data_IF_076948398409
#
_entry.id   IF_076948398409
#
_cell.length_a   1.000
_cell.length_b   1.000
_cell.length_c   1.000
_cell.angle_alpha   90.00
_cell.angle_beta   90.00
_cell.angle_gamma   90.00
#
_symmetry.space_group_name_H-M   'P 1'
#
loop_
_entity.id
_entity.type
_entity.pdbx_description
1 polymer ?
#
# COMPACT_ATOMS: atom_id res chain seq x y z
N UNK A 1 -8.21 8.53 -29.20
CA UNK A 1 -8.04 9.42 -28.44
C UNK A 1 -8.36 8.82 -27.05
N UNK A 2 -9.52 8.12 -27.01
CA UNK A 2 -10.35 8.28 -25.46
C UNK A 2 -10.17 7.42 -24.69
N UNK A 3 -8.65 6.44 -25.78
CA UNK A 3 -8.10 5.30 -24.36
C UNK A 3 -7.24 5.90 -23.78
N UNK A 4 -6.22 6.87 -24.48
CA UNK A 4 -5.64 7.75 -24.10
C UNK A 4 -5.80 8.51 -22.63
N UNK A 5 -6.75 8.88 -22.65
CA UNK A 5 -7.93 9.99 -21.92
C UNK A 5 -8.28 8.86 -20.78
N UNK A 6 -8.89 7.53 -21.02
CA UNK A 6 -9.02 7.05 -20.06
C UNK A 6 -8.04 6.34 -19.17
N UNK A 7 -7.00 6.15 -19.59
CA UNK A 7 -5.58 5.47 -18.78
C UNK A 7 -4.90 6.95 -18.56
N UNK A 8 -5.42 7.88 -18.50
CA UNK A 8 -4.51 9.26 -17.88
C UNK A 8 -5.65 9.52 -16.57
N UNK A 9 -6.89 9.46 -17.45
CA UNK A 9 -7.94 9.58 -15.53
C UNK A 9 -7.85 8.18 -14.69
N UNK A 10 -7.66 7.25 -14.94
CA UNK A 10 -7.46 5.85 -14.13
C UNK A 10 -5.66 6.13 -13.22
N UNK A 11 -4.91 7.20 -14.03
CA UNK A 11 -3.43 7.11 -13.19
C UNK A 11 -3.73 8.30 -12.44
N UNK A 12 -4.72 9.18 -12.60
CA UNK A 12 -4.70 10.45 -11.80
C UNK A 12 -5.64 10.00 -10.63
N UNK A 13 -6.11 9.36 -10.37
CA UNK A 13 -7.34 8.80 -9.36
C UNK A 13 -6.57 7.78 -8.81
N UNK A 14 -6.06 6.92 -9.09
CA UNK A 14 -4.58 6.16 -8.52
C UNK A 14 -3.72 7.01 -7.81
N UNK A 15 -2.83 8.21 -8.16
CA UNK A 15 -2.49 9.18 -7.77
C UNK A 15 -2.69 10.06 -6.52
N UNK A 16 -4.27 10.21 -6.64
CA UNK A 16 -5.27 11.20 -5.47
C UNK A 16 -5.34 9.84 -4.25
N UNK A 17 -5.52 9.03 -4.55
CA UNK A 17 -5.71 7.90 -3.83
C UNK A 17 -4.15 7.84 -3.02
N UNK A 18 -3.06 7.76 -3.29
CA UNK A 18 -1.84 7.82 -2.94
C UNK A 18 -1.74 9.39 -1.77
N UNK A 19 -1.91 10.28 -2.58
CA UNK A 19 -2.16 11.83 -2.09
C UNK A 19 -2.70 11.95 -0.20
N UNK A 20 -3.96 11.04 -0.67
CA UNK A 20 -5.01 11.59 0.37
C UNK A 20 -4.19 9.73 1.85
N UNK A 21 -3.72 9.29 0.82
CA UNK A 21 -2.65 8.40 2.27
C UNK A 21 -1.40 9.17 2.86
N UNK A 22 -1.01 9.86 2.06
CA UNK A 22 -0.09 10.59 2.40
C UNK A 22 0.17 11.55 3.28
N UNK A 23 -1.03 12.24 3.22
CA UNK A 23 -1.90 13.46 4.03
C UNK A 23 -2.05 12.60 5.39
N UNK A 24 -2.93 11.48 5.33
CA UNK A 24 -3.09 11.11 6.60
C UNK A 24 -2.21 10.82 6.86
N UNK A 25 -0.60 10.23 6.57
CA UNK A 25 0.73 9.94 7.63
C UNK A 25 1.16 11.50 7.67
N UNK A 26 1.30 12.29 6.96
CA UNK A 26 1.76 13.86 7.52
C UNK A 26 1.05 13.82 8.86
N UNK A 27 -0.38 13.73 8.97
CA UNK A 27 -1.55 14.18 9.61
C UNK A 27 -0.91 13.53 11.63
N UNK A 28 -0.98 12.40 10.93
CA UNK A 28 -0.28 11.76 12.23
C UNK A 28 1.02 11.55 12.38
N UNK A 29 2.24 12.17 12.41
CA UNK A 29 3.14 12.59 12.31
C UNK A 29 3.59 12.38 13.87
N UNK A 30 3.07 13.69 14.63
CA UNK A 30 3.01 13.26 15.69
C UNK A 30 2.65 12.57 16.72
N UNK A 31 1.50 11.72 15.90
CA UNK A 31 0.37 10.38 16.77
C UNK A 31 1.37 9.20 17.44
N UNK A 32 1.26 8.99 18.62
CA UNK A 32 2.09 7.84 19.11
C UNK A 32 1.68 6.67 18.77
N UNK A 33 2.53 5.91 18.30
CA UNK A 33 2.38 4.36 17.89
C UNK A 33 1.90 4.70 16.34
N UNK A 34 1.55 5.64 15.72
CA UNK A 34 1.09 5.56 14.61
C UNK A 34 1.88 4.59 13.56
N UNK A 35 1.31 4.12 12.61
CA UNK A 35 1.72 3.07 11.64
C UNK A 35 1.83 3.75 10.32
N UNK A 36 2.61 4.31 9.72
CA UNK A 36 2.57 4.71 8.20
C UNK A 36 1.81 3.87 7.01
N UNK A 37 1.08 4.05 6.07
CA UNK A 37 0.97 3.73 5.23
C UNK A 37 1.28 3.70 3.79
N UNK A 38 1.52 2.64 3.24
CA UNK A 38 2.12 2.91 1.65
C UNK A 38 1.44 2.33 0.60
N UNK A 39 0.92 2.84 -0.23
CA UNK A 39 -0.13 2.61 -1.20
C UNK A 39 1.18 2.28 -2.38
N UNK A 40 0.72 0.76 -2.87
CA UNK A 40 0.83 0.35 -3.95
C UNK A 40 0.22 0.30 -5.31
N UNK A 41 0.64 0.22 -6.47
CA UNK A 41 0.07 0.04 -7.58
C UNK A 41 0.15 -0.97 -8.46
N UNK A 42 -0.61 -1.41 -9.35
CA UNK A 42 -0.57 -2.57 -10.29
C UNK A 42 -0.80 -1.61 -11.68
N UNK A 43 -0.25 -2.38 -12.74
CA UNK A 43 -0.59 -2.48 -13.99
C UNK A 43 -2.29 -2.91 -14.25
N UNK A 44 -2.84 -2.13 -15.12
CA UNK A 44 -4.69 -2.27 -15.60
C UNK A 44 -4.35 -3.43 -16.31
N UNK A 45 -5.24 -3.53 -17.20
CA UNK A 45 -5.20 -4.64 -18.51
C UNK A 45 -4.69 -3.71 -19.82
N UNK A 46 -4.21 -5.07 -20.34
CA UNK A 46 -3.57 -4.72 -22.01
C UNK A 46 -4.92 -4.65 -22.62
N UNK A 47 -4.43 -4.29 -24.22
CA UNK A 47 -5.32 -4.65 -25.14
C UNK A 47 -3.87 -4.52 -26.33
N UNK A 48 -3.76 -5.94 -27.03
CA UNK A 48 -2.87 -6.28 -28.20
C UNK A 48 -3.88 -5.24 -29.44
N UNK A 49 -2.89 -4.62 -30.06
CA UNK A 49 -3.07 -3.89 -31.04
C UNK A 49 -2.29 -4.70 -32.34
N UNK A 50 -1.29 -5.27 -31.91
CA UNK A 50 -1.12 -6.40 -33.20
C UNK A 50 -0.52 -7.31 -32.67
N UNK A 51 -0.97 -8.51 -33.29
CA UNK A 51 -0.68 -10.10 -32.26
C UNK A 51 0.72 -10.67 -32.99
N UNK A 52 1.70 -11.38 -32.29
CA UNK A 52 2.94 -11.50 -32.61
C UNK A 52 2.31 -12.65 -33.41
N UNK A 53 3.48 -13.13 -34.34
CA UNK A 53 3.58 -14.17 -35.18
C UNK A 53 4.83 -14.82 -34.70
N UNK A 54 5.65 -16.16 -35.12
CA UNK A 54 6.85 -16.73 -34.61
C UNK A 54 6.86 -16.70 -36.14
N UNK A 55 8.55 -16.76 -35.74
CA UNK A 55 9.45 -16.43 -37.60
C UNK A 55 9.22 -17.88 -38.01
N UNK A 56 9.02 -18.18 -39.35
CA UNK A 56 9.11 -18.97 -40.29
C UNK A 56 10.69 -19.35 -40.71
N UNK A 57 10.98 -20.26 -40.77
CA UNK A 57 12.49 -21.23 -40.54
C UNK A 57 12.30 -21.90 -42.33
N UNK A 58 11.85 -21.32 -43.15
CA UNK A 58 11.44 -21.49 -44.62
C UNK A 58 12.94 -20.90 -45.04
N UNK A 59 13.00 -21.81 -46.29
CA UNK A 59 13.98 -20.80 -47.01
C UNK A 59 14.13 -19.19 -47.49
N UNK A 60 12.48 -18.58 -46.98
CA UNK A 60 12.38 -17.20 -47.55
C UNK A 60 11.39 -16.92 -46.48
N UNK A 61 11.47 -17.41 -45.13
CA UNK A 61 11.30 -17.30 -43.75
C UNK A 61 10.79 -15.98 -43.61
N UNK A 62 10.04 -15.14 -43.22
CA UNK A 62 9.55 -13.92 -42.53
C UNK A 62 10.26 -14.16 -41.28
N UNK A 63 10.80 -13.13 -40.29
CA UNK A 63 11.05 -13.24 -38.94
C UNK A 63 10.33 -12.83 -38.24
N UNK A 64 9.92 -13.27 -36.88
CA UNK A 64 9.04 -13.11 -35.68
C UNK A 64 8.86 -11.49 -35.54
N UNK A 65 7.52 -11.07 -35.26
CA UNK A 65 6.99 -9.97 -35.01
C UNK A 65 6.33 -10.14 -33.75
N UNK A 66 7.34 -9.22 -33.08
CA UNK A 66 6.69 -8.80 -31.57
C UNK A 66 4.88 -8.29 -31.25
N UNK A 67 4.61 -8.54 -30.25
CA UNK A 67 2.99 -8.30 -30.27
C UNK A 67 3.45 -6.57 -29.56
N UNK A 68 2.22 -6.11 -29.95
CA UNK A 68 2.70 -4.60 -29.47
C UNK A 68 1.05 -4.37 -28.54
N UNK A 69 1.67 -4.12 -27.71
CA UNK A 69 0.31 -3.79 -26.38
C UNK A 69 0.17 -2.57 -26.10
N UNK A 70 -1.11 -2.02 -25.37
CA UNK A 70 -1.32 -0.54 -25.12
C UNK A 70 -1.86 -0.79 -23.52
N UNK A 71 -1.38 -0.43 -22.37
CA UNK A 71 -1.97 -0.50 -21.38
C UNK A 71 -3.54 0.63 -21.21
N UNK A 72 -4.39 0.13 -20.51
CA UNK A 72 -5.04 1.27 -19.50
C UNK A 72 -4.96 1.98 -18.58
N UNK A 73 -3.68 1.52 -18.21
CA UNK A 73 -3.54 2.73 -17.09
C UNK A 73 -2.87 2.11 -16.17
N UNK A 74 -2.97 2.64 -14.26
CA UNK A 74 -2.57 1.88 -13.53
C UNK A 74 -4.04 2.02 -12.52
N UNK A 75 -3.96 0.79 -11.18
CA UNK A 75 -4.84 1.07 -10.29
C UNK A 75 -3.97 0.88 -9.01
N UNK A 76 -4.46 1.29 -7.61
CA UNK A 76 -4.25 0.82 -6.79
C UNK A 76 -4.69 -0.51 -6.61
N UNK A 77 -3.26 -1.67 -5.89
CA UNK A 77 -3.28 -2.55 -5.82
C UNK A 77 -3.81 -3.11 -4.51
N UNK A 78 -3.14 -2.25 -3.00
CA UNK A 78 -3.22 -2.33 -2.26
C UNK A 78 -2.89 -1.38 -1.55
N UNK A 79 -3.43 -0.94 0.16
CA UNK A 79 -2.62 0.01 1.11
C UNK A 79 -1.62 -1.03 1.89
N UNK A 80 -0.46 -0.78 2.27
CA UNK A 80 0.20 -1.65 3.05
C UNK A 80 0.10 -1.21 4.08
N UNK A 81 0.35 -1.24 5.76
CA UNK A 81 1.06 -0.37 6.74
C UNK A 81 2.02 -1.32 7.31
N UNK A 82 2.88 -0.34 7.45
CA UNK A 82 4.63 -0.65 7.60
C UNK A 82 4.50 -0.67 9.67
N UNK A 83 4.84 -2.27 10.03
CA UNK A 83 5.07 -2.59 10.96
C UNK A 83 5.83 -2.42 11.62
N UNK A 84 6.89 -1.65 10.91
CA UNK A 84 8.26 -2.07 11.81
C UNK A 84 8.34 -1.16 13.31
N UNK A 85 9.22 -1.45 14.38
CA UNK A 85 9.47 -0.87 15.77
C UNK A 85 9.96 0.49 15.85
N UNK A 86 9.27 1.88 15.82
CA UNK A 86 10.01 2.63 16.27
C UNK A 86 10.69 3.07 17.43
N UNK A 87 11.26 4.29 17.85
CA UNK A 87 12.40 4.74 18.84
C UNK A 87 11.24 5.13 19.51
N UNK A 88 11.91 4.44 21.13
CA UNK A 88 10.93 4.46 22.09
C UNK A 88 11.15 6.08 22.45
N UNK A 89 10.14 6.78 23.15
CA UNK A 89 10.32 7.85 23.71
C UNK A 89 10.26 8.17 25.37
N UNK A 90 10.84 9.05 26.01
CA UNK A 90 10.66 9.12 27.42
C UNK A 90 9.33 9.36 27.43
N UNK A 91 8.32 9.38 27.94
CA UNK A 91 7.27 9.93 28.47
C UNK A 91 7.32 10.92 29.89
N UNK A 92 7.60 10.12 30.85
CA UNK A 92 7.97 10.44 32.21
C UNK A 92 6.74 10.02 33.36
N UNK A 93 5.44 8.91 32.25
CA UNK A 93 4.65 8.21 32.87
C UNK A 93 5.06 6.64 33.25
N UNK A 94 5.29 6.56 34.93
CA UNK A 94 5.64 5.02 35.34
C UNK A 94 4.24 4.18 33.99
N UNK A 95 3.79 4.32 33.82
CA UNK A 95 2.67 3.32 33.27
C UNK A 95 2.62 3.06 31.91
N UNK A 96 3.38 3.85 30.76
CA UNK A 96 3.64 3.71 29.56
C UNK A 96 4.44 2.98 29.19
N UNK A 97 4.56 1.54 28.60
CA UNK A 97 4.92 0.84 28.38
C UNK A 97 5.58 0.68 26.46
N UNK A 98 6.43 -0.04 26.18
CA UNK A 98 6.44 0.19 24.88
C UNK A 98 6.88 -1.39 24.78
N UNK A 99 6.59 -2.48 23.87
CA UNK A 99 7.01 -3.38 23.07
C UNK A 99 8.17 -2.88 22.75
N UNK A 100 9.39 -3.40 22.68
CA UNK A 100 10.44 -3.92 21.64
C UNK A 100 10.63 -5.10 21.81
N UNK A 101 10.61 -5.04 20.26
CA UNK A 101 10.00 -6.43 19.24
C UNK A 101 9.08 -6.94 18.41
N UNK A 102 9.05 -8.37 18.20
CA UNK A 102 7.48 -8.64 17.65
C UNK A 102 6.55 -9.16 18.38
N UNK A 103 5.12 -8.26 18.79
CA UNK A 103 4.42 -8.46 19.61
C UNK A 103 3.56 -7.39 19.52
N UNK A 104 1.88 -7.69 20.16
CA UNK A 104 0.75 -6.79 20.30
C UNK A 104 0.49 -6.50 21.68
N UNK A 105 0.24 -5.22 22.45
CA UNK A 105 -0.35 -5.73 23.58
C UNK A 105 -2.31 -6.25 23.01
N UNK A 106 -2.64 -6.79 24.37
CA UNK A 106 -3.84 -7.27 24.28
C UNK A 106 -4.51 -6.23 24.77
N UNK A 107 -5.76 -5.53 24.49
CA UNK A 107 -6.37 -4.64 24.96
C UNK A 107 -8.11 -5.24 25.05
N UNK A 108 -8.44 -5.00 26.14
CA UNK A 108 -9.81 -5.58 26.02
C UNK A 108 -10.62 -4.87 27.17
N UNK A 109 -12.08 -4.59 27.12
CA UNK A 109 -13.10 -4.32 28.36
C UNK A 109 -13.45 -5.81 28.58
N UNK A 110 -13.70 -5.60 30.29
CA UNK A 110 -13.74 -6.26 30.95
C UNK A 110 -15.31 -7.74 31.02
N UNK A 111 -15.79 -6.67 30.22
CA UNK A 111 -17.64 -7.16 29.98
C UNK A 111 -17.25 -7.80 28.60
N UNK A 112 -16.58 -7.60 27.87
CA UNK A 112 -16.44 -7.72 26.06
C UNK A 112 -15.12 -8.34 25.50
N UNK A 113 -14.76 -9.67 25.93
CA UNK A 113 -13.38 -10.32 25.24
C UNK A 113 -12.85 -9.68 23.95
N UNK A 114 -13.05 -8.51 23.41
CA UNK A 114 -12.94 -8.62 22.11
C UNK A 114 -11.03 -8.15 22.34
N UNK A 115 -10.55 -9.03 22.17
CA UNK A 115 -8.71 -8.40 21.92
C UNK A 115 -8.98 -7.64 20.46
N UNK A 116 -8.70 -6.52 21.30
CA UNK A 116 -7.81 -6.03 19.70
C UNK A 116 -6.37 -6.01 19.75
N UNK A 117 -5.71 -5.81 18.67
CA UNK A 117 -4.11 -6.45 18.79
C UNK A 117 -3.77 -4.88 18.10
N UNK A 118 -3.52 -4.54 19.13
CA UNK A 118 -2.36 -3.21 18.98
C UNK A 118 -1.28 -3.25 19.25
N UNK A 119 -0.25 -3.37 17.57
CA UNK A 119 0.67 -2.93 17.97
C UNK A 119 1.75 -1.80 17.89
N UNK A 120 1.26 -1.19 19.02
CA UNK A 120 2.07 0.36 19.40
C UNK A 120 2.88 0.56 20.17
N UNK A 121 4.33 1.59 19.68
CA UNK A 121 5.38 1.70 20.30
C UNK A 121 4.86 2.38 21.76
N UNK A 122 3.88 3.09 22.41
CA UNK A 122 3.54 3.26 23.49
C UNK A 122 1.90 3.54 23.77
N UNK A 123 1.78 2.72 24.74
CA UNK A 123 0.05 2.43 25.51
C UNK A 123 0.23 3.51 26.69
N UNK A 124 -0.38 4.76 26.98
CA UNK A 124 -0.62 5.56 28.34
C UNK A 124 -1.88 4.70 28.58
N UNK A 125 -1.85 3.70 29.76
CA UNK A 125 -3.09 3.21 30.12
C UNK A 125 -3.74 4.31 31.26
N UNK A 126 -4.88 5.16 30.67
CA UNK A 126 -5.59 6.11 31.11
C UNK A 126 -6.72 5.05 32.08
N UNK A 127 -6.32 5.46 33.49
CA UNK A 127 -7.53 4.64 34.25
C UNK A 127 -9.04 5.58 33.96
N UNK A 128 -9.33 5.39 33.95
CA UNK A 128 -10.85 5.64 34.12
C UNK A 128 -11.35 5.57 35.40
#
# INVERSE_FOLDING_TARGET
MVKSMTAAIAGLKSHQTKMDVLGNNIANVNTWGYKSRTTNFQDAMYTNQISGSGGNDSINGTGGVNTSQLGYGTTVSSISTNFTTGSGQFTGNPLDCMIDGTGFFIVGNYQDRVSVNLRESNISLSRV
#
